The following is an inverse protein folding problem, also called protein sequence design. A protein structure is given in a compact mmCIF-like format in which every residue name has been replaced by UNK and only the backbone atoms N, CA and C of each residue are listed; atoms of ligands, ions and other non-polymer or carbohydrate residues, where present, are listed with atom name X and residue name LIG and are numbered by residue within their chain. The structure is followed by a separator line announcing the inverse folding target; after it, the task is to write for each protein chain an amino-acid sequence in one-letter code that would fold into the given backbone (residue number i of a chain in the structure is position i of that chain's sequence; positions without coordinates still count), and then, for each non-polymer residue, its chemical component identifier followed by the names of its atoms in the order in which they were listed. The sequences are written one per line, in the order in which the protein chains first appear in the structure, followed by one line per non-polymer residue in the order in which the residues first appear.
data_IF_104864263220
#
_entry.id   IF_104864263220
#
_cell.length_a   1.000
_cell.length_b   1.000
_cell.length_c   1.000
_cell.angle_alpha   90.00
_cell.angle_beta   90.00
_cell.angle_gamma   90.00
#
_symmetry.space_group_name_H-M   'P 1'
#
loop_
_entity.id
_entity.type
_entity.pdbx_description
1 polymer ?
#
# COMPACT_ATOMS: atom_id res chain seq x y z
N UNK A 1 -27.53 15.74 -8.42
CA UNK A 1 -26.77 14.60 -8.95
C UNK A 1 -25.66 14.51 -8.26
N UNK A 2 -25.18 13.57 -7.04
CA UNK A 2 -23.88 13.46 -6.45
C UNK A 2 -23.12 12.87 -7.15
N UNK A 3 -21.78 13.51 -6.98
CA UNK A 3 -20.23 12.85 -7.42
C UNK A 3 -19.89 11.73 -6.22
N UNK A 4 -19.70 10.08 -7.14
CA UNK A 4 -19.34 9.48 -6.60
C UNK A 4 -18.15 9.47 -5.69
N UNK A 5 -18.01 9.25 -5.06
CA UNK A 5 -16.72 9.18 -3.43
C UNK A 5 -16.20 7.93 -3.86
N UNK A 6 -14.63 8.17 -4.14
CA UNK A 6 -13.55 7.49 -3.98
C UNK A 6 -13.96 6.36 -2.86
N UNK A 7 -13.69 5.14 -3.72
CA UNK A 7 -12.77 3.98 -2.70
C UNK A 7 -11.28 4.19 -2.60
N UNK A 8 -10.96 2.70 -1.47
CA UNK A 8 -9.53 2.62 -1.24
C UNK A 8 -8.74 2.41 -2.56
N UNK A 9 -9.82 1.01 -3.40
CA UNK A 9 -9.28 0.33 -4.28
C UNK A 9 -9.20 1.29 -5.85
N UNK A 10 -9.81 2.30 -5.58
CA UNK A 10 -9.71 3.52 -6.78
C UNK A 10 -8.37 4.48 -6.48
N UNK A 11 -8.63 4.67 -5.29
CA UNK A 11 -7.13 5.31 -4.71
C UNK A 11 -5.71 4.57 -5.03
N UNK A 12 -5.57 3.05 -4.91
CA UNK A 12 -4.77 1.92 -4.99
C UNK A 12 -4.58 1.71 -6.16
N UNK A 13 -5.33 2.02 -7.68
CA UNK A 13 -5.03 2.23 -8.42
C UNK A 13 -3.82 2.74 -9.22
N UNK A 14 -3.60 4.24 -8.38
CA UNK A 14 -2.54 4.85 -8.71
C UNK A 14 -1.35 4.70 -8.27
N UNK A 15 -1.42 4.27 -7.12
CA UNK A 15 -0.02 3.76 -6.22
C UNK A 15 0.44 2.20 -7.32
N UNK A 16 -0.49 1.47 -8.01
CA UNK A 16 -0.08 0.28 -8.94
C UNK A 16 0.61 0.77 -10.03
N UNK A 17 -0.32 1.95 -10.73
CA UNK A 17 0.31 2.47 -11.65
C UNK A 17 1.98 3.32 -11.52
N UNK A 18 2.20 3.53 -10.74
CA UNK A 18 3.54 4.26 -10.41
C UNK A 18 4.78 2.95 -9.85
N UNK A 19 3.78 2.02 -10.02
CA UNK A 19 5.02 0.78 -9.21
C UNK A 19 5.06 0.09 -10.92
N UNK A 20 4.36 -0.17 -11.18
CA UNK A 20 4.75 -0.78 -12.74
C UNK A 20 5.57 0.14 -13.80
N UNK A 21 5.03 1.34 -13.55
CA UNK A 21 5.96 2.01 -13.97
C UNK A 21 7.48 1.99 -13.97
N UNK A 22 7.43 1.78 -13.14
CA UNK A 22 9.22 1.68 -12.32
C UNK A 22 9.09 -0.01 -12.36
N UNK A 23 8.85 -0.63 -13.68
CA UNK A 23 9.40 -1.96 -13.62
C UNK A 23 9.06 -3.14 -12.65
N UNK A 24 8.33 -2.83 -11.42
CA UNK A 24 7.98 -3.77 -9.99
C UNK A 24 6.79 -4.32 -10.54
N UNK A 25 6.68 -5.64 -10.54
CA UNK A 25 5.83 -6.80 -10.78
C UNK A 25 4.90 -6.65 -9.24
N UNK A 26 3.80 -6.21 -9.63
CA UNK A 26 2.69 -6.46 -8.86
C UNK A 26 1.54 -7.69 -9.13
N UNK A 27 1.29 -8.56 -8.05
CA UNK A 27 0.27 -9.31 -8.24
C UNK A 27 -0.66 -8.66 -7.34
N UNK A 28 -1.97 -8.51 -7.85
CA UNK A 28 -3.11 -8.09 -7.24
C UNK A 28 -4.13 -9.31 -7.04
N UNK A 29 -5.32 -9.38 -5.95
CA UNK A 29 -6.24 -10.44 -5.67
C UNK A 29 -5.54 -11.67 -5.39
N UNK A 30 -4.78 -11.60 -4.62
CA UNK A 30 -4.04 -12.83 -3.61
C UNK A 30 -4.59 -13.38 -2.80
N UNK A 31 -4.76 -14.44 -2.37
CA UNK A 31 -5.38 -15.38 -1.10
C UNK A 31 -4.01 -16.37 -0.37
N UNK A 32 -4.27 -16.36 0.79
CA UNK A 32 -3.20 -17.09 1.41
C UNK A 32 -4.58 -18.11 2.59
N UNK A 33 -4.67 -19.73 2.15
CA UNK A 33 -5.39 -20.45 2.86
C UNK A 33 -4.40 -20.45 4.79
N UNK A 34 -4.57 -20.08 5.95
CA UNK A 34 -4.10 -20.20 6.87
C UNK A 34 -4.65 -20.93 7.66
N UNK A 35 -4.12 -21.56 8.97
CA UNK A 35 -5.21 -22.03 9.87
C UNK A 35 -6.11 -21.25 10.65
N UNK A 36 -6.13 -19.93 10.91
CA UNK A 36 -7.52 -18.80 11.33
C UNK A 36 -7.82 -18.51 10.43
N UNK A 37 -8.26 -19.24 8.82
CA UNK A 37 -9.09 -18.73 7.64
C UNK A 37 -8.23 -18.41 6.55
N UNK A 38 -8.51 -17.28 5.74
CA UNK A 38 -8.11 -16.89 4.63
C UNK A 38 -7.31 -15.12 4.99
N UNK A 39 -6.34 -15.28 4.39
CA UNK A 39 -5.49 -14.03 4.47
C UNK A 39 -5.84 -13.38 3.10
N UNK A 40 -6.07 -12.42 2.70
CA UNK A 40 -6.19 -11.48 1.26
C UNK A 40 -5.73 -10.48 1.22
N UNK A 41 -4.15 -9.76 1.15
CA UNK A 41 -3.74 -9.09 0.92
C UNK A 41 -4.10 -8.22 -0.37
N UNK A 42 -3.50 -6.94 -0.21
CA UNK A 42 -4.61 -5.83 -1.18
C UNK A 42 -3.30 -6.02 -2.40
N UNK A 43 -2.51 -5.94 -2.01
CA UNK A 43 -0.72 -6.34 -3.16
C UNK A 43 0.12 -7.67 -2.67
N UNK A 44 0.41 -8.12 -3.64
CA UNK A 44 2.00 -8.84 -3.42
C UNK A 44 2.64 -8.33 -4.20
N UNK A 45 4.40 -7.41 -3.65
CA UNK A 45 5.17 -7.28 -4.73
C UNK A 45 6.10 -8.33 -5.05
N UNK A 46 6.73 -8.17 -5.98
CA UNK A 46 7.77 -9.04 -6.54
C UNK A 46 9.24 -7.87 -6.74
N UNK A 47 10.49 -7.84 -5.91
CA UNK A 47 11.08 -6.45 -6.00
C UNK A 47 12.23 -7.85 -5.46
N UNK A 48 13.15 -8.45 -5.97
CA UNK A 48 14.38 -9.57 -5.32
C UNK A 48 13.47 -10.22 -4.33
N UNK A 49 12.83 -10.33 -3.30
CA UNK A 49 12.00 -10.81 -3.12
C UNK A 49 10.68 -10.78 -2.83
N UNK A 50 9.18 -11.09 -2.10
CA UNK A 50 8.12 -11.03 -1.84
C UNK A 50 7.76 -10.36 -1.04
N UNK A 51 6.43 -9.33 -0.95
CA UNK A 51 6.28 -8.52 -0.09
C UNK A 51 5.08 -8.10 0.23
N UNK A 52 4.13 -8.36 0.97
CA UNK A 52 2.94 -8.54 1.17
C UNK A 52 2.81 -6.40 1.20
N UNK A 53 1.73 -6.17 0.44
CA UNK A 53 1.23 -4.60 0.68
C UNK A 53 -0.48 -4.86 1.29
N UNK A 54 -0.53 -3.88 2.31
CA UNK A 54 -2.13 -3.12 2.57
C UNK A 54 -2.32 -2.01 2.64
N UNK A 55 -2.88 -1.27 1.84
CA UNK A 55 -3.48 -0.11 1.52
C UNK A 55 -4.57 0.22 2.95
N UNK A 56 -4.45 1.81 3.11
CA UNK A 56 -5.38 2.34 3.66
C UNK A 56 -5.86 3.54 3.43
N UNK A 57 -7.21 4.12 3.00
CA UNK A 57 -7.42 5.15 3.03
C UNK A 57 -8.03 5.93 4.10
N UNK A 58 -7.35 7.33 4.72
CA UNK A 58 -7.61 8.26 5.43
C UNK A 58 -6.80 7.77 6.75
N UNK A 59 -7.62 7.95 8.49
CA UNK A 59 -7.29 8.22 9.54
C UNK A 59 -5.98 7.07 9.73
N UNK A 60 -4.97 7.98 10.74
CA UNK A 60 -3.58 6.86 11.18
C UNK A 60 -4.11 6.07 11.63
N UNK A 61 -5.25 5.86 12.41
CA UNK A 61 -5.77 4.25 13.22
C UNK A 61 -5.95 3.41 12.37
N UNK A 62 -6.39 3.42 11.08
CA UNK A 62 -5.97 1.87 10.21
C UNK A 62 -5.25 1.86 9.86
N UNK A 63 -3.81 2.36 9.85
CA UNK A 63 -2.06 1.79 9.62
C UNK A 63 -2.12 1.03 10.92
N UNK A 64 -2.49 0.76 12.17
CA UNK A 64 -2.49 0.27 13.59
C UNK A 64 -3.13 -1.06 12.79
N UNK A 65 -4.13 -1.31 11.86
CA UNK A 65 -5.11 -2.41 12.03
C UNK A 65 -4.27 -2.86 10.87
N UNK A 66 -3.76 -2.27 9.62
CA UNK A 66 -3.08 -2.59 8.92
C UNK A 66 -1.55 -3.41 9.33
N UNK A 67 -0.97 -2.83 10.44
CA UNK A 67 0.19 -3.85 11.11
C UNK A 67 -0.04 -4.75 11.51
N UNK A 68 -1.40 -4.83 12.26
CA UNK A 68 -1.69 -6.39 12.77
C UNK A 68 -1.67 -7.11 11.83
N UNK A 69 -2.64 -6.82 10.63
CA UNK A 69 -2.77 -7.74 9.67
C UNK A 69 -1.22 -8.23 8.91
N UNK A 70 -0.26 -7.44 8.77
CA UNK A 70 1.00 -6.96 8.09
C UNK A 70 2.17 -7.98 9.34
N UNK A 71 1.79 -8.24 10.60
CA UNK A 71 2.25 -9.41 11.51
C UNK A 71 1.50 -10.46 11.46
N UNK A 72 0.09 -10.55 10.62
CA UNK A 72 -0.46 -11.73 10.51
C UNK A 72 0.38 -12.80 9.24
N UNK A 73 0.42 -12.02 8.22
CA UNK A 73 1.31 -12.07 6.98
C UNK A 73 2.71 -12.85 7.00
N UNK A 74 3.23 -12.21 8.11
CA UNK A 74 4.57 -12.74 8.14
C UNK A 74 4.47 -14.08 8.66
N UNK A 75 3.72 -14.06 9.98
CA UNK A 75 3.85 -15.44 10.72
C UNK A 75 3.09 -16.78 9.35
N UNK A 76 2.32 -16.26 8.17
CA UNK A 76 1.57 -17.70 7.65
C UNK A 76 2.10 -17.60 6.22
N UNK A 77 2.51 -16.68 5.58
CA UNK A 77 3.22 -16.59 4.39
C UNK A 77 4.84 -16.28 4.70
N UNK A 78 5.52 -16.89 3.35
CA UNK A 78 6.71 -17.08 2.71
C UNK A 78 7.32 -15.76 2.52
N UNK A 79 6.62 -14.50 3.12
CA UNK A 79 7.12 -13.65 2.52
C UNK A 79 8.15 -12.71 3.25
N UNK A 80 9.13 -11.60 2.69
CA UNK A 80 10.31 -11.36 3.25
C UNK A 80 9.95 -10.19 4.47
N UNK A 81 8.82 -9.62 4.23
CA UNK A 81 8.26 -8.36 4.78
C UNK A 81 6.71 -7.55 3.99
N UNK A 82 6.30 -6.89 4.32
CA UNK A 82 5.36 -6.44 4.92
C UNK A 82 5.30 -4.87 4.51
N UNK A 83 4.42 -4.08 3.63
CA UNK A 83 4.28 -2.84 4.11
C UNK A 83 2.92 -2.09 4.34
N UNK A 84 2.28 -1.27 5.29
CA UNK A 84 1.36 -0.72 5.22
C UNK A 84 1.36 0.84 4.54
N UNK A 85 0.45 1.11 3.24
CA UNK A 85 0.57 2.64 2.82
C UNK A 85 -0.91 3.14 3.45
N UNK A 86 -0.32 4.34 3.98
CA UNK A 86 -1.94 5.10 4.26
C UNK A 86 -2.06 6.17 3.15
N UNK A 87 -2.87 6.28 2.73
CA UNK A 87 -3.71 7.26 1.79
C UNK A 87 -4.20 8.25 2.19
N UNK A 88 -3.88 9.26 1.83
CA UNK A 88 -3.88 10.99 2.03
C UNK A 88 -5.44 11.01 2.46
N UNK A 89 -6.21 12.01 3.57
CA UNK A 89 -7.83 12.29 3.42
C UNK A 89 -8.10 13.24 2.20
N UNK A 90 -7.58 13.71 1.88
CA UNK A 90 -8.03 14.53 0.73
C UNK A 90 -7.91 13.79 -0.75
N UNK A 91 -7.74 12.52 -0.47
CA UNK A 91 -8.04 11.61 -1.87
C UNK A 91 -9.49 10.95 -1.24
N UNK A 92 -10.43 11.08 -0.42
CA UNK A 92 -11.58 10.80 -0.10
C UNK A 92 -12.09 11.98 -0.32
N UNK A 93 -12.02 12.93 -1.15
CA UNK A 93 -12.87 14.14 -1.63
C UNK A 93 -13.84 12.91 -2.74
N UNK A 94 -15.00 13.55 -3.04
CA UNK A 94 -15.97 13.48 -4.44
C UNK A 94 -15.28 13.62 -5.56
N UNK A 95 -14.37 13.70 -6.20
CA UNK A 95 -13.69 14.49 -7.30
C UNK A 95 -13.99 13.22 -8.57
N UNK A 96 -14.12 14.00 -9.63
CA UNK A 96 -13.66 12.73 -10.78
C UNK A 96 -11.88 11.71 -11.09
N UNK A 97 -12.29 10.52 -11.53
CA UNK A 97 -10.97 10.31 -11.38
C UNK A 97 -9.40 11.05 -12.22
N UNK A 98 -9.82 12.19 -13.41
CA UNK A 98 -9.32 12.85 -13.88
C UNK A 98 -8.33 13.67 -12.38
N UNK A 99 -9.15 14.51 -11.69
CA UNK A 99 -8.86 15.35 -10.79
C UNK A 99 -8.21 14.44 -9.70
N UNK A 100 -9.09 13.27 -9.22
CA UNK A 100 -7.62 12.44 -7.86
C UNK A 100 -6.56 11.50 -9.13
N UNK A 101 -6.56 11.78 -10.20
CA UNK A 101 -5.15 11.56 -10.63
C UNK A 101 -4.21 12.35 -10.51
N UNK A 102 -4.68 14.11 -10.71
CA UNK A 102 -3.20 15.05 -10.81
C UNK A 102 -3.37 15.64 -9.35
N UNK A 103 -4.32 15.12 -8.25
CA UNK A 103 -4.23 15.06 -6.83
C UNK A 103 -2.98 14.32 -6.36
N UNK A 104 -3.10 12.91 -6.72
CA UNK A 104 -2.81 11.84 -6.60
C UNK A 104 -1.06 12.07 -6.67
N UNK A 105 -1.23 12.54 -7.94
CA UNK A 105 0.67 12.99 -8.27
C UNK A 105 1.26 14.16 -7.84
N UNK A 106 0.40 14.88 -6.92
CA UNK A 106 0.84 16.38 -6.68
C UNK A 106 2.11 16.10 -5.99
N UNK A 107 3.21 16.93 -5.94
CA UNK A 107 4.36 16.58 -5.02
C UNK A 107 4.17 17.23 -3.76
N UNK A 108 3.04 17.75 -2.90
CA UNK A 108 2.82 18.59 -2.02
C UNK A 108 1.70 17.24 -0.79
N UNK A 109 1.18 17.06 -1.74
CA UNK A 109 0.34 15.56 -1.48
C UNK A 109 1.29 14.24 -0.24
N UNK A 110 1.04 14.07 0.51
CA UNK A 110 1.51 13.31 1.71
C UNK A 110 1.24 12.17 1.94
N UNK A 111 1.68 11.00 1.44
CA UNK A 111 1.45 9.62 2.02
C UNK A 111 2.54 9.05 3.13
N UNK A 112 2.03 8.36 3.85
CA UNK A 112 2.86 7.64 5.12
C UNK A 112 2.66 6.19 4.97
N UNK A 113 3.85 5.38 4.28
CA UNK A 113 4.02 4.05 4.49
C UNK A 113 5.00 3.48 5.67
N UNK A 114 4.90 2.09 6.12
CA UNK A 114 5.38 1.86 7.13
C UNK A 114 5.66 0.07 6.55
N UNK A 115 6.82 0.18 6.71
CA UNK A 115 7.74 -1.34 6.18
C UNK A 115 7.83 -2.49 7.38
N UNK A 116 7.37 -3.50 7.52
CA UNK A 116 7.91 -4.85 8.43
C UNK A 116 8.60 -5.59 7.92
N UNK A 117 10.03 -5.70 7.93
CA UNK A 117 10.86 -7.14 7.39
C UNK A 117 10.63 -8.27 8.58
N UNK A 118 10.74 -9.48 7.96
CA UNK A 118 10.76 -10.79 9.01
C UNK A 118 12.40 -10.85 9.24
N UNK A 119 13.12 -10.10 8.58
CA UNK A 119 14.57 -10.00 9.18
C UNK A 119 14.82 -9.49 10.11
N UNK A 120 15.85 -9.16 10.47
CA UNK A 120 16.19 -8.34 11.75
C UNK A 120 16.59 -6.57 11.37
N UNK A 121 15.99 -6.69 10.41
CA UNK A 121 15.89 -5.07 10.59
C UNK A 121 14.82 -4.18 10.99
N UNK A 122 15.08 -2.90 11.31
CA UNK A 122 14.14 -2.39 12.24
C UNK A 122 12.46 -2.35 11.23
N UNK A 123 11.65 -2.17 11.98
CA UNK A 123 10.50 -1.50 11.38
C UNK A 123 10.68 -0.07 10.71
N UNK A 124 10.52 0.02 9.56
CA UNK A 124 10.93 1.48 9.19
C UNK A 124 9.32 2.31 8.66
N UNK A 125 9.87 3.61 9.00
CA UNK A 125 8.57 4.64 8.28
C UNK A 125 9.06 5.29 7.66
N UNK A 126 8.12 5.95 6.29
CA UNK A 126 8.93 6.89 5.62
C UNK A 126 7.57 7.71 5.09
N UNK A 127 7.48 8.93 4.62
CA UNK A 127 6.30 9.74 4.22
C UNK A 127 6.79 11.05 3.50
N UNK A 128 5.93 10.82 2.31
CA UNK A 128 6.65 11.44 1.25
C UNK A 128 5.28 11.27 0.19
N UNK A 129 5.67 12.09 -1.25
CA UNK A 129 4.66 12.03 -1.82
C UNK A 129 4.51 10.12 -2.46
N UNK A 130 3.36 10.60 -3.75
CA UNK A 130 3.51 8.66 -4.51
C UNK A 130 4.83 8.36 -5.18
N UNK A 131 5.39 9.18 -5.69
CA UNK A 131 6.39 8.88 -6.52
C UNK A 131 7.42 8.77 -5.48
N UNK A 132 8.15 9.76 -4.63
CA UNK A 132 8.70 9.22 -3.23
C UNK A 132 8.48 7.38 -2.51
N UNK A 133 6.92 7.43 -2.29
CA UNK A 133 6.82 5.96 -1.58
C UNK A 133 7.15 5.17 -3.15
N UNK A 134 6.55 4.90 -3.75
CA UNK A 134 7.16 3.98 -4.52
C UNK A 134 8.66 4.08 -5.07
N UNK A 135 9.67 4.80 -5.29
CA UNK A 135 11.05 4.71 -4.69
C UNK A 135 11.61 4.16 -3.84
N UNK A 136 10.75 4.67 -2.52
CA UNK A 136 11.36 4.46 -1.43
C UNK A 136 11.37 2.94 -1.15
N UNK A 137 10.25 2.27 -1.39
CA UNK A 137 9.74 0.79 -1.46
C UNK A 137 10.71 -0.13 -2.26
N UNK A 138 11.14 0.73 -3.43
CA UNK A 138 12.14 -0.65 -4.61
C UNK A 138 13.55 -0.57 -4.12
N UNK A 139 13.96 0.63 -3.05
CA UNK A 139 14.82 0.49 -2.40
C UNK A 139 14.90 -0.38 -1.23
N UNK A 140 14.24 -1.22 -0.54
CA UNK A 140 14.00 -1.49 0.61
C UNK A 140 13.09 -3.02 0.25
N UNK A 141 13.02 -3.07 -0.79
CA UNK A 141 12.02 -4.55 -1.36
C UNK A 141 13.12 -5.22 -1.83
#
# INVERSE_FOLDING_TARGET
MGVPKPTEMTVRKFLLKELEKRGVKVDTEISYATPIGRLMPDMLLHNGAQYVVETKLGAEAKLLDAMVRLYDYSKYTQTKGAFGVLFPEELRQPWNVEILEKISTDPKLEYVATAIFKDLRPSQRFAGNLTQIADWRCMHA
#
